data_IF_939796154229
#
_entry.id   IF_939796154229
#
_cell.length_a   1.000
_cell.length_b   1.000
_cell.length_c   1.000
_cell.angle_alpha   90.00
_cell.angle_beta   90.00
_cell.angle_gamma   90.00
#
_symmetry.space_group_name_H-M   'P 1'
#
loop_
_entity.id
_entity.type
_entity.pdbx_description
1 polymer ?
#
# COMPACT_ATOMS: atom_id res chain seq x y z
N UNK A 1 -1.96 1.18 1.58
CA UNK A 1 -2.03 2.08 0.32
C UNK A 1 -2.17 3.46 1.34
N UNK A 2 -1.73 4.49 0.03
CA UNK A 2 -1.49 5.93 0.89
C UNK A 2 -1.99 6.58 -0.16
N UNK A 3 -2.71 7.68 0.37
CA UNK A 3 -3.36 8.80 -0.63
C UNK A 3 -3.20 9.94 0.01
N UNK A 4 -2.71 11.26 -1.32
CA UNK A 4 -2.30 12.14 -0.39
C UNK A 4 -0.96 12.25 0.71
N UNK A 5 -0.34 11.56 0.45
CA UNK A 5 0.22 11.24 1.74
C UNK A 5 0.35 10.63 2.76
N UNK A 6 -0.71 10.20 3.11
CA UNK A 6 -2.02 9.23 4.18
C UNK A 6 -2.36 7.90 4.20
N UNK A 7 -1.83 7.32 5.22
CA UNK A 7 -2.71 5.95 5.22
C UNK A 7 -4.11 5.75 4.45
N UNK A 8 -4.49 4.73 4.28
CA UNK A 8 -6.00 4.82 4.05
C UNK A 8 -6.31 3.65 4.26
N UNK A 9 -5.69 2.09 3.37
CA UNK A 9 -6.35 0.75 3.81
C UNK A 9 -4.92 0.18 3.17
N UNK A 10 -5.05 -1.52 3.97
CA UNK A 10 -3.82 -2.40 4.05
C UNK A 10 -4.64 -3.56 3.54
N UNK A 11 -3.99 -4.42 2.64
CA UNK A 11 -3.96 -5.66 2.89
C UNK A 11 -2.78 -6.57 3.28
N UNK A 12 -3.18 -8.15 3.34
CA UNK A 12 -2.02 -8.89 3.65
C UNK A 12 -2.30 -9.68 2.69
N UNK A 13 -0.65 -10.28 1.90
CA UNK A 13 -0.98 -11.44 0.55
C UNK A 13 -0.39 -12.37 1.32
N UNK A 14 -0.41 -13.36 0.86
CA UNK A 14 -0.52 -14.71 1.23
C UNK A 14 0.04 -15.48 0.12
N UNK A 15 1.17 -16.31 -0.04
CA UNK A 15 1.33 -17.20 -1.13
C UNK A 15 0.57 -18.36 -1.83
N UNK A 16 0.60 -18.91 -2.54
CA UNK A 16 -0.17 -20.25 -2.67
C UNK A 16 0.75 -20.91 -1.68
N UNK A 17 0.35 -22.78 -1.42
CA UNK A 17 1.14 -23.64 -1.08
C UNK A 17 2.37 -23.83 -1.71
N UNK A 18 3.12 -23.76 -1.31
CA UNK A 18 4.47 -23.87 -2.57
C UNK A 18 4.54 -23.68 -3.27
N UNK A 19 4.50 -21.90 -3.40
CA UNK A 19 4.42 -21.23 -3.99
C UNK A 19 5.41 -20.07 -3.35
N UNK A 20 6.27 -19.31 -3.76
CA UNK A 20 7.17 -17.88 -3.02
C UNK A 20 6.66 -16.95 -3.64
N UNK A 21 5.72 -16.43 -4.91
CA UNK A 21 5.08 -15.80 -5.03
C UNK A 21 3.49 -14.99 -5.15
N UNK A 22 3.61 -14.03 -4.23
CA UNK A 22 2.52 -13.39 -3.66
C UNK A 22 1.88 -12.63 -4.66
N UNK A 23 1.79 -12.86 -5.99
CA UNK A 23 0.66 -12.00 -7.34
C UNK A 23 -0.67 -12.60 -7.06
N UNK A 24 -1.77 -12.04 -7.37
CA UNK A 24 -3.28 -12.80 -7.54
C UNK A 24 -3.04 -13.71 -8.41
N UNK A 25 -2.23 -13.49 -9.56
CA UNK A 25 -1.92 -14.49 -10.99
C UNK A 25 -1.36 -15.75 -10.74
N UNK A 26 -0.40 -15.65 -9.63
CA UNK A 26 -0.18 -16.83 -9.08
C UNK A 26 -0.55 -17.65 -8.09
N UNK A 27 -1.94 -17.55 -7.71
CA UNK A 27 -2.93 -18.23 -7.26
C UNK A 27 -2.81 -17.84 -5.47
N UNK A 28 -2.33 -16.74 -5.50
CA UNK A 28 -1.82 -16.36 -3.85
C UNK A 28 -3.44 -15.66 -3.17
N UNK A 29 -3.32 -15.24 -2.03
CA UNK A 29 -4.48 -14.93 -1.41
C UNK A 29 -4.75 -13.19 -1.09
N UNK A 30 -5.45 -12.53 -1.30
CA UNK A 30 -5.40 -10.95 -0.53
C UNK A 30 -6.56 -10.71 0.48
N UNK A 31 -6.39 -10.78 1.94
CA UNK A 31 -7.09 -10.39 3.20
C UNK A 31 -6.67 -8.61 3.34
N UNK A 32 -8.15 -8.28 4.33
CA UNK A 32 -8.20 -7.15 4.64
C UNK A 32 -6.94 -7.20 5.49
N UNK A 33 -6.10 -6.30 6.03
CA UNK A 33 -5.18 -6.27 7.02
C UNK A 33 -4.85 -4.66 8.21
N UNK A 34 -5.75 -4.49 9.28
CA UNK A 34 -5.38 -3.75 10.32
C UNK A 34 -3.94 -3.89 10.52
N UNK A 35 -2.92 -2.36 10.23
CA UNK A 35 -1.78 -2.46 10.03
C UNK A 35 -0.86 -1.73 11.50
N UNK A 36 -0.24 -2.42 12.34
CA UNK A 36 0.18 -1.35 13.43
C UNK A 36 0.36 -0.09 13.39
N UNK A 37 0.28 0.81 13.93
CA UNK A 37 0.92 2.33 14.16
C UNK A 37 2.06 2.27 13.98
N UNK A 38 3.04 1.55 13.97
CA UNK A 38 4.95 1.75 13.26
C UNK A 38 4.61 0.81 11.80
N UNK A 39 3.71 0.65 11.44
CA UNK A 39 3.64 -0.18 10.15
C UNK A 39 3.67 1.28 9.20
N UNK A 40 2.28 1.91 9.57
CA UNK A 40 1.40 3.53 9.44
C UNK A 40 2.50 4.06 9.39
N UNK A 41 3.40 4.50 10.00
CA UNK A 41 4.29 5.70 10.43
C UNK A 41 5.66 5.25 9.81
N UNK A 42 5.90 4.15 9.58
CA UNK A 42 7.36 3.81 8.14
C UNK A 42 6.52 4.25 6.58
N UNK A 43 5.47 3.65 6.52
CA UNK A 43 4.84 3.50 4.99
C UNK A 43 4.56 5.07 5.29
N UNK A 44 4.08 6.32 5.49
CA UNK A 44 3.69 7.41 5.70
C UNK A 44 5.34 8.00 5.83
N UNK A 45 6.36 7.64 6.35
CA UNK A 45 7.89 8.54 6.19
C UNK A 45 8.12 8.13 4.71
N UNK A 46 7.51 7.01 4.25
CA UNK A 46 8.37 6.21 3.15
C UNK A 46 8.18 7.35 1.96
N UNK A 47 6.62 7.62 1.83
CA UNK A 47 6.06 8.70 1.17
C UNK A 47 6.34 9.68 1.53
N UNK A 48 6.80 10.42 2.52
CA UNK A 48 6.80 11.89 2.59
C UNK A 48 8.76 12.27 1.76
N UNK A 49 9.49 11.09 1.73
CA UNK A 49 11.11 11.68 1.59
C UNK A 49 10.52 11.71 -0.29
N UNK A 50 9.50 11.69 -0.75
CA UNK A 50 9.44 11.48 -2.70
C UNK A 50 9.25 13.26 -2.27
N UNK A 51 10.29 13.35 -3.89
CA UNK A 51 9.47 14.80 -4.04
C UNK A 51 9.81 14.42 -5.79
N UNK A 52 8.56 15.10 -6.17
CA UNK A 52 7.22 15.45 -5.72
C UNK A 52 7.05 14.71 -5.07
N UNK A 53 5.94 15.09 -3.95
CA UNK A 53 5.14 14.14 -3.31
C UNK A 53 3.90 13.12 -4.14
N UNK A 54 3.58 12.27 -4.15
CA UNK A 54 3.23 11.32 -4.79
C UNK A 54 1.61 11.55 -4.71
N UNK A 55 0.34 11.64 -5.31
CA UNK A 55 -0.89 11.59 -4.80
C UNK A 55 -0.97 10.38 -4.46
N UNK A 56 -1.01 9.49 -4.86
CA UNK A 56 -0.96 8.16 -3.90
C UNK A 56 0.31 6.91 -4.11
N UNK A 57 0.46 5.97 -3.63
CA UNK A 57 1.41 5.05 -3.36
C UNK A 57 1.26 4.03 -2.67
N UNK A 58 1.74 3.01 -2.64
CA UNK A 58 1.76 1.57 -2.20
C UNK A 58 2.74 1.16 -1.79
N UNK A 59 3.21 0.76 -0.17
CA UNK A 59 4.02 0.51 0.25
C UNK A 59 4.26 -1.02 0.60
N UNK A 60 4.95 -1.83 -0.21
CA UNK A 60 4.85 -2.80 0.64
C UNK A 60 6.23 -3.47 1.34
N UNK A 61 5.81 -4.07 2.89
CA UNK A 61 6.50 -4.44 4.27
C UNK A 61 6.55 -5.98 4.32
N UNK A 62 7.87 -6.76 5.05
CA UNK A 62 8.10 -7.58 5.21
C UNK A 62 8.84 -7.48 6.55
N UNK A 63 8.69 -8.59 7.64
CA UNK A 63 9.55 -8.64 8.45
C UNK A 63 11.23 -9.14 7.92
N UNK A 64 11.75 -8.77 8.21
CA UNK A 64 13.49 -9.19 8.15
C UNK A 64 13.76 -10.48 8.29
N UNK A 65 14.76 -11.29 8.16
CA UNK A 65 15.03 -12.41 8.86
C UNK A 65 15.33 -12.01 10.45
N UNK A 66 15.38 -11.24 10.92
CA UNK A 66 15.31 -10.48 11.96
C UNK A 66 14.29 -10.27 12.77
N UNK A 67 13.26 -10.62 12.34
CA UNK A 67 12.00 -9.79 12.82
C UNK A 67 12.02 -8.62 12.55
N UNK A 68 12.48 -8.03 11.84
CA UNK A 68 12.26 -6.14 11.93
C UNK A 68 11.62 -5.88 10.51
N UNK A 69 10.47 -5.06 10.94
CA UNK A 69 10.08 -4.35 10.07
C UNK A 69 10.90 -3.75 8.57
N UNK A 70 10.97 -4.41 7.39
CA UNK A 70 11.26 -3.80 6.43
C UNK A 70 10.30 -3.38 5.59
N UNK A 71 10.82 -2.35 4.44
CA UNK A 71 10.27 -1.80 3.17
C UNK A 71 10.83 -2.67 1.84
N UNK A 72 9.84 -3.73 1.27
CA UNK A 72 10.06 -4.40 0.65
C UNK A 72 9.82 -3.33 -1.46
N UNK A 73 8.94 -3.23 -1.07
CA UNK A 73 8.76 -2.16 -2.75
C UNK A 73 8.03 -0.79 -1.83
N UNK A 74 8.89 -0.17 -3.03
CA UNK A 74 7.81 1.10 -2.88
C UNK A 74 6.88 1.45 -4.54
N UNK A 75 5.76 1.44 -4.82
CA UNK A 75 5.08 1.63 -6.06
C UNK A 75 4.71 2.72 -6.26
N UNK A 76 4.51 2.96 -7.08
CA UNK A 76 4.33 4.90 -7.02
C UNK A 76 3.56 4.96 -8.64
N UNK A 77 4.05 3.96 -9.40
CA UNK A 77 3.21 4.11 -10.99
C UNK A 77 2.41 2.93 -11.53
N UNK A 78 1.21 3.30 -11.25
CA UNK A 78 -0.05 2.24 -11.40
C UNK A 78 0.01 1.00 -10.68
N UNK A 79 0.05 1.09 -8.88
CA UNK A 79 0.26 -0.20 -8.60
C UNK A 79 -1.45 -0.59 -8.11
N UNK A 80 -1.73 -2.13 -7.92
CA UNK A 80 -2.89 -2.40 -7.38
C UNK A 80 -3.33 -1.92 -6.31
N UNK A 81 -4.46 -1.48 -6.05
CA UNK A 81 -4.53 -0.59 -4.36
C UNK A 81 -6.09 -1.10 -3.73
N UNK A 82 -6.10 -2.58 -4.83
CA UNK A 82 -7.06 -3.23 -4.21
C UNK A 82 -8.80 -2.18 -3.91
N UNK A 83 -8.91 -1.77 -4.08
CA UNK A 83 -10.40 -0.30 -4.03
C UNK A 83 -11.38 -1.29 -3.83
N UNK A 84 -11.54 -2.47 -5.09
CA UNK A 84 -12.56 -3.48 -4.96
C UNK A 84 -13.00 -4.08 -3.61
N UNK A 85 -11.71 -4.00 -2.80
CA UNK A 85 -11.67 -4.95 -1.38
C UNK A 85 -12.46 -3.27 -0.48
N UNK A 86 -12.36 -2.17 -0.80
CA UNK A 86 -12.23 -1.17 0.46
C UNK A 86 -13.24 0.04 -0.43
N UNK A 87 -14.45 -0.46 -0.39
CA UNK A 87 -14.97 0.71 -1.37
C UNK A 87 -14.91 2.38 -1.01
N UNK A 88 -14.84 2.32 0.58
CA UNK A 88 -14.83 4.04 1.13
C UNK A 88 -13.35 4.74 0.71
N UNK A 89 -12.33 3.63 0.54
CA UNK A 89 -10.67 4.09 0.16
C UNK A 89 -11.36 4.70 -1.21
N UNK A 90 -12.11 4.13 -2.13
CA UNK A 90 -12.08 4.86 -3.64
C UNK A 90 -12.35 5.92 -3.67
N UNK A 91 -13.01 6.80 -2.50
CA UNK A 91 -13.69 8.01 -2.56
C UNK A 91 -12.80 9.15 -2.15
N UNK A 92 -11.53 8.48 -0.63
CA UNK A 92 -10.18 9.24 -0.82
C UNK A 92 -9.33 9.21 -2.32
N UNK A 93 -9.35 8.37 -2.69
CA UNK A 93 -8.72 8.22 -3.77
C UNK A 93 -9.19 9.56 -4.95
N UNK A 94 -10.15 9.29 -4.72
CA UNK A 94 -11.20 10.50 -6.09
C UNK A 94 -11.08 11.64 -5.46
N UNK A 95 -10.98 11.76 -4.23
CA UNK A 95 -10.49 13.71 -3.72
C UNK A 95 -9.55 13.76 -3.90
N UNK A 96 -8.33 12.99 -4.03
CA UNK A 96 -6.91 13.33 -4.20
C UNK A 96 -6.59 13.74 -5.39
N UNK A 97 -7.34 12.73 -6.45
CA UNK A 97 -7.05 13.20 -8.22
C UNK A 97 -7.90 14.42 -7.85
N UNK A 98 -8.82 14.68 -7.37
CA UNK A 98 -9.34 16.01 -7.61
C UNK A 98 -8.56 17.38 -7.26
N UNK A 99 -8.17 17.22 -5.91
CA UNK A 99 -7.05 18.46 -5.51
C UNK A 99 -6.47 18.25 -6.38
N UNK A 100 -5.30 17.69 -7.06
CA UNK A 100 -4.52 17.66 -7.88
C UNK A 100 -4.54 18.50 -8.78
N UNK A 101 -5.61 18.41 -9.80
CA UNK A 101 -6.37 19.72 -10.57
C UNK A 101 -6.86 21.08 -10.32
N UNK A 102 -7.16 21.03 -8.73
CA UNK A 102 -7.31 22.30 -7.75
C UNK A 102 -5.87 23.25 -8.42
N UNK A 103 -6.12 24.19 -8.74
CA UNK A 103 -4.97 25.42 -8.62
C UNK A 103 -5.46 26.88 -8.27
#
# INVERSE_FOLDING_TARGET
MLFGGRFTHAVRKKAKAGDFRVQDDHGGTVHPYTPSPEQIDLAERAIAVCNPPPAYGRVDMVNDNQGQLAIMELELIEPELWLRNFPSSAIAFANVIATTFDD
#
